data_IF_772618217027
#
_entry.id   IF_772618217027
#
_cell.length_a   1.000
_cell.length_b   1.000
_cell.length_c   1.000
_cell.angle_alpha   90.00
_cell.angle_beta   90.00
_cell.angle_gamma   90.00
#
_symmetry.space_group_name_H-M   'P 1'
#
loop_
_entity.id
_entity.type
_entity.pdbx_description
1 polymer ?
#
# COMPACT_ATOMS: atom_id res chain seq x y z
N UNK A 1 -12.22 2.90 -4.88
CA UNK A 1 -10.93 2.35 -4.78
C UNK A 1 -10.00 1.59 -5.42
N UNK A 2 -10.74 0.56 -6.59
CA UNK A 2 -9.40 -0.33 -7.65
C UNK A 2 -9.23 0.75 -8.67
N UNK A 3 -9.70 1.75 -9.34
CA UNK A 3 -9.41 2.88 -10.09
C UNK A 3 -8.46 3.74 -9.39
N UNK A 4 -8.54 3.60 -8.63
CA UNK A 4 -6.94 5.23 -7.40
C UNK A 4 -6.40 4.10 -7.13
N UNK A 5 -6.19 3.07 -7.12
CA UNK A 5 -5.11 1.66 -6.56
C UNK A 5 -4.30 1.75 -7.72
N UNK A 6 -5.27 1.42 -9.33
CA UNK A 6 -4.52 1.63 -10.39
C UNK A 6 -3.68 2.79 -10.71
N UNK A 7 -4.13 3.42 -10.66
CA UNK A 7 -3.81 4.94 -11.41
C UNK A 7 -2.23 5.27 -10.29
N UNK A 8 -2.33 5.13 -8.57
CA UNK A 8 -1.23 5.34 -8.38
C UNK A 8 -0.53 4.14 -8.46
N UNK A 9 -0.32 2.62 -8.46
CA UNK A 9 0.10 2.07 -9.05
C UNK A 9 1.03 1.80 -10.35
N UNK A 10 0.19 2.78 -11.45
CA UNK A 10 0.71 3.20 -12.99
C UNK A 10 1.34 4.12 -12.66
N UNK A 11 1.28 5.34 -12.14
CA UNK A 11 2.29 6.07 -11.78
C UNK A 11 3.48 5.55 -11.01
N UNK A 12 3.19 5.23 -10.29
CA UNK A 12 4.89 4.31 -9.45
C UNK A 12 5.63 3.53 -10.62
N UNK A 13 4.99 2.73 -11.68
CA UNK A 13 5.92 2.35 -12.51
C UNK A 13 6.29 3.18 -13.52
N UNK A 14 6.37 4.47 -13.45
CA UNK A 14 6.75 5.50 -14.53
C UNK A 14 8.41 5.45 -14.17
N UNK A 15 9.67 5.64 -15.42
CA UNK A 15 11.15 6.00 -14.96
C UNK A 15 11.22 7.10 -14.68
N UNK A 16 11.53 7.95 -13.33
CA UNK A 16 12.25 9.41 -13.23
C UNK A 16 13.69 9.70 -14.35
N UNK A 17 13.37 10.62 -14.78
CA UNK A 17 14.89 11.19 -14.98
C UNK A 17 15.54 12.01 -13.56
N UNK A 18 16.91 12.58 -14.19
CA UNK A 18 17.85 12.73 -12.95
C UNK A 18 17.13 14.96 -12.92
N UNK A 19 16.47 15.30 -13.35
CA UNK A 19 16.17 16.68 -13.68
C UNK A 19 15.83 17.48 -12.50
N UNK A 20 16.26 18.01 -11.38
CA UNK A 20 15.62 18.72 -10.21
C UNK A 20 14.17 18.84 -9.93
N UNK A 21 14.00 18.97 -11.07
CA UNK A 21 11.89 19.74 -11.58
C UNK A 21 11.22 19.03 -11.47
N UNK A 22 11.79 18.21 -12.48
CA UNK A 22 10.73 16.99 -12.45
C UNK A 22 10.98 15.67 -11.17
N UNK A 23 12.15 15.83 -10.31
CA UNK A 23 12.22 15.10 -9.13
C UNK A 23 11.45 15.55 -8.36
N UNK A 24 11.53 17.21 -8.21
CA UNK A 24 11.02 17.66 -7.28
C UNK A 24 8.90 17.60 -7.23
N UNK A 25 8.49 17.69 -8.68
CA UNK A 25 7.01 17.61 -9.33
C UNK A 25 6.67 16.07 -8.89
N UNK A 26 7.64 15.40 -8.71
CA UNK A 26 7.56 14.07 -8.47
C UNK A 26 7.20 13.44 -7.25
N UNK A 27 8.15 14.22 -6.30
CA UNK A 27 7.82 14.22 -4.84
C UNK A 27 6.45 14.56 -4.37
N UNK A 28 6.16 15.63 -5.03
CA UNK A 28 5.19 16.35 -5.00
C UNK A 28 3.92 15.67 -4.71
N UNK A 29 3.57 15.20 -6.05
CA UNK A 29 2.46 13.64 -6.20
C UNK A 29 2.55 12.51 -5.53
N UNK A 30 3.68 12.22 -5.22
CA UNK A 30 3.65 10.68 -4.51
C UNK A 30 3.75 11.14 -2.97
N UNK A 31 3.59 12.37 -2.24
CA UNK A 31 3.33 12.71 -0.74
C UNK A 31 1.72 12.49 -0.91
N UNK A 32 1.12 13.00 -1.94
CA UNK A 32 -0.52 13.02 -2.06
C UNK A 32 -1.17 11.36 -2.35
N UNK A 33 -0.54 10.62 -2.98
CA UNK A 33 -0.60 9.36 -3.42
C UNK A 33 -0.43 8.16 -2.04
N UNK A 34 0.28 8.43 -1.25
CA UNK A 34 1.39 8.43 -0.08
C UNK A 34 -0.14 8.50 0.99
N UNK A 35 -0.43 9.66 1.03
CA UNK A 35 -1.56 9.55 2.03
C UNK A 35 -2.83 8.92 1.67
N UNK A 36 -3.22 8.98 -0.06
CA UNK A 36 -4.87 8.74 0.02
C UNK A 36 -4.34 6.74 -0.31
N UNK A 37 -3.03 6.67 0.19
CA UNK A 37 -2.92 4.80 -0.06
C UNK A 37 -2.95 4.62 1.22
N UNK A 38 -2.32 5.13 2.31
CA UNK A 38 -2.93 4.58 3.56
C UNK A 38 -4.35 5.25 4.09
N UNK A 39 -5.16 6.18 3.75
CA UNK A 39 -6.26 5.87 3.94
C UNK A 39 -7.09 4.97 3.55
N UNK A 40 -7.01 4.12 2.66
CA UNK A 40 -7.21 3.24 1.51
C UNK A 40 -7.26 1.93 2.22
N UNK A 41 -5.39 1.60 2.52
CA UNK A 41 -5.26 0.49 3.76
C UNK A 41 -5.94 0.02 5.09
N UNK A 42 -6.03 2.02 5.71
CA UNK A 42 -7.33 2.01 6.62
C UNK A 42 -8.30 1.04 6.75
N UNK A 43 -9.10 1.52 5.61
CA UNK A 43 -10.41 1.44 4.98
C UNK A 43 -10.31 -0.37 4.72
N UNK A 44 -9.89 -1.11 4.04
CA UNK A 44 -9.59 -2.33 3.73
C UNK A 44 -8.75 -3.20 5.16
N UNK A 45 -8.41 -2.47 5.95
CA UNK A 45 -7.87 -3.33 6.86
C UNK A 45 -9.26 -3.19 8.21
N UNK A 46 -10.17 -2.05 7.48
CA UNK A 46 -11.56 -2.35 8.40
C UNK A 46 -12.63 -2.96 7.55
N UNK A 47 -12.24 -2.97 6.77
CA UNK A 47 -13.20 -4.15 5.42
C UNK A 47 -13.15 -5.71 6.22
N UNK A 48 -11.65 -6.08 6.32
CA UNK A 48 -11.41 -7.19 6.18
C UNK A 48 -11.75 -7.67 8.05
N UNK A 49 -11.70 -6.75 8.98
CA UNK A 49 -12.21 -6.92 10.28
C UNK A 49 -13.36 -7.31 10.57
N UNK A 50 -14.82 -6.62 9.41
CA UNK A 50 -15.62 -6.65 9.28
C UNK A 50 -16.06 -7.97 8.57
N UNK A 51 -15.83 -8.22 7.80
CA UNK A 51 -16.10 -9.69 6.66
C UNK A 51 -15.57 -10.77 7.88
N UNK A 52 -14.49 -10.78 8.34
CA UNK A 52 -14.36 -11.91 9.67
C UNK A 52 -15.20 -11.68 10.32
N UNK A 53 -16.21 -10.46 11.06
CA UNK A 53 -17.10 -10.63 12.32
C UNK A 53 -18.09 -10.89 11.69
N UNK A 54 -18.41 -10.94 10.81
CA UNK A 54 -19.70 -11.01 10.08
C UNK A 54 -19.86 -12.50 9.91
N UNK A 55 -18.43 -12.92 9.36
CA UNK A 55 -18.67 -14.78 9.06
C UNK A 55 -18.62 -15.08 10.37
N UNK A 56 -17.85 -15.09 10.73
CA UNK A 56 -17.65 -15.68 12.90
C UNK A 56 -18.53 -15.46 13.00
N UNK A 57 -20.17 -14.08 13.00
CA UNK A 57 -21.07 -14.21 13.79
C UNK A 57 -21.79 -16.54 12.66
N UNK A 58 -21.82 -15.98 11.29
CA UNK A 58 -22.69 -16.81 10.36
C UNK A 58 -22.47 -17.92 10.84
N UNK A 59 -20.66 -18.75 10.69
CA UNK A 59 -20.31 -19.47 10.17
C UNK A 59 -20.15 -20.36 11.50
N UNK A 60 -19.47 -19.77 12.57
CA UNK A 60 -18.84 -20.47 13.97
C UNK A 60 -20.21 -20.60 14.20
N UNK A 61 -20.99 -19.92 14.63
CA UNK A 61 -22.24 -20.36 15.27
C UNK A 61 -22.92 -21.32 14.41
N UNK A 62 -22.77 -21.62 13.21
CA UNK A 62 -23.51 -23.46 12.96
C UNK A 62 -22.55 -24.52 12.58
N UNK A 63 -21.54 -23.45 12.94
CA UNK A 63 -20.14 -25.24 12.96
C UNK A 63 -20.08 -25.50 14.05
N UNK A 64 -20.24 -24.58 15.29
CA UNK A 64 -19.72 -25.10 16.96
C UNK A 64 -21.37 -26.06 16.98
N UNK A 65 -22.43 -25.50 16.54
CA UNK A 65 -23.59 -26.40 16.74
C UNK A 65 -23.30 -27.94 16.06
N UNK A 66 -23.06 -28.09 15.00
CA UNK A 66 -22.65 -29.68 14.32
C UNK A 66 -21.34 -30.24 14.26
N UNK A 67 -20.17 -29.74 14.44
CA UNK A 67 -18.81 -30.37 14.28
C UNK A 67 -17.93 -29.64 15.02
N UNK A 68 -17.27 -30.12 16.09
CA UNK A 68 -16.60 -30.08 17.22
C UNK A 68 -14.66 -30.00 16.42
N UNK A 69 -14.81 -28.46 15.34
CA UNK A 69 -13.62 -28.37 14.71
C UNK A 69 -13.02 -27.38 15.66
N UNK A 70 -11.34 -28.20 15.88
CA UNK A 70 -10.54 -27.63 16.40
C UNK A 70 -10.57 -25.72 15.62
N UNK A 71 -9.92 -24.66 16.71
CA UNK A 71 -9.90 -23.80 17.10
C UNK A 71 -8.95 -23.14 15.47
N UNK A 72 -8.38 -24.09 15.26
CA UNK A 72 -7.02 -24.02 13.88
C UNK A 72 -7.70 -23.99 12.77
N UNK A 73 -8.26 -25.12 12.63
CA UNK A 73 -9.55 -24.94 11.76
C UNK A 73 -10.69 -24.62 10.70
N UNK A 74 -10.80 -23.65 12.02
CA UNK A 74 -12.03 -22.58 12.56
C UNK A 74 -11.41 -21.10 11.82
N UNK A 75 -10.29 -20.87 11.98
CA UNK A 75 -9.50 -19.59 11.55
C UNK A 75 -8.92 -19.68 9.84
N UNK A 76 -8.55 -20.98 9.78
CA UNK A 76 -8.14 -21.21 8.42
C UNK A 76 -9.36 -21.21 7.11
N UNK A 77 -10.66 -21.84 7.76
CA UNK A 77 -11.50 -21.33 6.89
C UNK A 77 -12.37 -20.11 6.65
N UNK A 78 -12.29 -19.29 8.27
CA UNK A 78 -12.33 -17.83 8.47
C UNK A 78 -11.25 -17.04 7.17
N UNK A 79 -10.04 -17.56 7.45
CA UNK A 79 -8.84 -16.81 6.43
C UNK A 79 -9.37 -16.86 4.72
N UNK A 80 -9.98 -18.57 5.05
CA UNK A 80 -10.26 -18.70 3.04
C UNK A 80 -11.45 -17.79 2.91
N UNK A 81 -12.57 -17.51 3.65
CA UNK A 81 -13.72 -16.76 3.31
C UNK A 81 -13.14 -15.12 2.94
N UNK A 82 -12.21 -14.62 3.80
CA UNK A 82 -11.69 -13.57 3.89
C UNK A 82 -10.93 -12.95 2.60
N UNK A 83 -10.22 -14.17 2.41
CA UNK A 83 -9.40 -13.39 1.48
C UNK A 83 -9.41 -12.78 0.34
N UNK A 84 -10.45 -12.26 -0.29
CA UNK A 84 -10.19 -10.89 -1.32
C UNK A 84 -10.12 -10.03 -0.19
N UNK A 85 -10.39 -9.65 0.71
CA UNK A 85 -10.01 -8.65 1.90
C UNK A 85 -8.71 -8.44 2.26
N UNK A 86 -8.47 -9.91 2.42
CA UNK A 86 -6.72 -9.97 2.61
C UNK A 86 -5.95 -8.94 1.44
N UNK A 87 -6.05 -10.06 0.59
CA UNK A 87 -5.42 -9.85 -0.59
C UNK A 87 -6.04 -8.01 -0.88
N UNK A 88 -7.11 -7.24 -0.68
CA UNK A 88 -6.82 -5.80 -0.78
C UNK A 88 -5.89 -5.13 0.23
N UNK A 89 -5.78 -5.59 1.28
CA UNK A 89 -5.04 -5.43 2.68
C UNK A 89 -3.54 -5.43 2.28
N UNK A 90 -2.94 -6.28 1.57
CA UNK A 90 -2.00 -6.81 0.89
C UNK A 90 -1.10 -5.77 0.11
N UNK A 91 -1.86 -5.39 -0.65
CA UNK A 91 -1.70 -5.00 -2.44
C UNK A 91 -1.92 -3.21 -2.14
N UNK A 92 -2.92 -3.21 -1.00
CA UNK A 92 -2.41 -1.61 -0.73
C UNK A 92 -1.34 -1.51 0.29
N UNK A 93 -1.09 -2.46 1.51
CA UNK A 93 0.13 -2.25 2.07
C UNK A 93 1.30 -2.11 1.21
N UNK A 94 1.33 -2.78 0.22
CA UNK A 94 2.59 -3.23 -0.61
C UNK A 94 2.63 -1.56 -1.72
N UNK A 95 1.38 -1.21 -2.03
CA UNK A 95 1.29 -0.11 -2.76
C UNK A 95 2.00 1.47 -1.75
N UNK A 96 1.50 1.78 -0.34
CA UNK A 96 2.04 2.59 0.56
C UNK A 96 3.36 2.37 1.10
N UNK A 97 3.55 1.65 0.65
CA UNK A 97 5.10 1.13 1.35
C UNK A 97 5.85 1.53 -0.21
N UNK A 98 5.79 1.27 -1.58
CA UNK A 98 5.95 1.90 -2.65
C UNK A 98 6.31 3.04 -2.54
N UNK A 99 5.38 4.07 -2.08
CA UNK A 99 5.19 5.62 -1.84
C UNK A 99 6.60 5.87 -1.08
N UNK A 100 5.95 5.38 -0.27
CA UNK A 100 7.66 5.62 0.96
C UNK A 100 8.63 5.82 0.71
N UNK A 101 9.17 4.00 -0.08
CA UNK A 101 10.88 3.67 -0.31
C UNK A 101 10.84 4.72 -1.98
N UNK A 102 10.09 5.18 -2.91
CA UNK A 102 10.58 5.96 -3.83
C UNK A 102 10.39 7.27 -3.42
N UNK A 103 9.80 7.81 -2.08
CA UNK A 103 10.16 8.99 -1.92
C UNK A 103 11.59 9.24 -0.96
N UNK A 104 12.01 8.04 -0.42
CA UNK A 104 12.96 8.47 -0.46
C UNK A 104 14.09 8.40 -0.96
N UNK A 105 14.03 7.83 -2.22
CA UNK A 105 14.92 7.53 -2.73
C UNK A 105 15.04 8.95 -3.84
N UNK A 106 13.94 9.28 -3.64
CA UNK A 106 14.20 10.38 -4.53
C UNK A 106 14.11 12.00 -4.01
N UNK A 107 14.17 11.73 -2.32
CA UNK A 107 14.95 13.14 -2.06
C UNK A 107 16.03 12.83 -1.90
N UNK A 108 16.85 11.41 -1.98
CA UNK A 108 18.38 11.33 -2.23
C UNK A 108 19.87 11.57 -3.39
N UNK A 109 18.28 11.17 -4.08
CA UNK A 109 18.26 11.82 -5.85
C UNK A 109 18.69 13.15 -5.82
N UNK A 110 17.30 13.72 -5.61
CA UNK A 110 17.34 15.22 -5.69
C UNK A 110 18.76 16.28 -4.39
N UNK A 111 18.67 15.38 -3.61
CA UNK A 111 20.37 16.06 -2.86
C UNK A 111 21.96 15.96 -3.96
N UNK A 112 22.01 14.43 -4.41
CA UNK A 112 22.59 14.27 -5.20
C UNK A 112 23.16 15.54 -6.45
N UNK A 113 21.64 15.76 -7.39
CA UNK A 113 21.64 16.25 -8.51
C UNK A 113 22.01 17.88 -7.68
N UNK A 114 21.14 18.79 -6.97
CA UNK A 114 21.67 19.67 -6.29
C UNK A 114 23.05 20.22 -6.05
N UNK A 115 23.51 18.91 -5.51
CA UNK A 115 24.90 19.24 -4.88
C UNK A 115 26.12 19.03 -6.41
N UNK A 116 26.00 18.16 -7.51
CA UNK A 116 26.51 18.11 -8.54
C UNK A 116 26.36 19.56 -9.45
N UNK A 117 25.34 19.90 -9.41
CA UNK A 117 24.85 21.53 -9.96
C UNK A 117 26.08 22.49 -9.56
N UNK A 118 25.65 22.44 -7.75
CA UNK A 118 26.61 23.15 -7.48
C UNK A 118 28.28 23.16 -7.75
N UNK A 119 28.60 22.48 -7.44
CA UNK A 119 29.94 21.45 -7.86
C UNK A 119 30.50 22.18 -8.91
N UNK A 120 29.61 21.68 -10.38
CA UNK A 120 30.21 22.52 -11.99
C UNK A 120 29.84 23.90 -11.71
N UNK A 121 29.23 24.44 -10.52
CA UNK A 121 28.89 25.51 -10.79
C UNK A 121 30.52 26.57 -10.37
N UNK A 122 30.84 25.86 -9.75
CA UNK A 122 32.27 26.36 -8.79
C UNK A 122 33.20 26.27 -9.41
N UNK A 123 32.95 25.08 -10.32
CA UNK A 123 34.46 24.75 -11.71
C UNK A 123 35.67 24.03 -11.29
N UNK A 124 35.26 23.05 -10.30
CA UNK A 124 35.89 21.96 -10.18
C UNK A 124 35.54 20.53 -10.88
#
# INVERSE_FOLDING_TARGET
MEKEIKEISDYLNITCSNNPQEIQERISVIMVYMMRSGEMLADAKKMLRKKKSDEIQNTILRIARENCLSAKVQNALLDSIAEEEAYLVDRLDRLNASCVHQLDALRTLLSYEKESLRLNKTGY
#
